data_IF_781654978920
#
_entry.id   IF_781654978920
#
_cell.length_a   1.000
_cell.length_b   1.000
_cell.length_c   1.000
_cell.angle_alpha   90.00
_cell.angle_beta   90.00
_cell.angle_gamma   90.00
#
_symmetry.space_group_name_H-M   'P 1'
#
loop_
_entity.id
_entity.type
_entity.pdbx_description
1 polymer ?
#
# COMPACT_ATOMS: atom_id res chain seq x y z
N UNK A 1 28.02 -7.20 16.66
CA UNK A 1 26.24 -7.83 17.42
C UNK A 1 26.33 -8.46 16.59
N UNK A 2 26.17 -9.85 16.17
CA UNK A 2 25.51 -10.64 15.05
C UNK A 2 23.98 -10.73 15.55
N UNK A 3 23.26 -11.06 14.00
CA UNK A 3 22.09 -11.46 14.21
C UNK A 3 21.93 -12.85 14.83
N UNK A 4 21.55 -12.83 15.52
CA UNK A 4 20.94 -14.41 16.40
C UNK A 4 20.81 -15.44 15.57
N UNK A 5 21.43 -16.75 15.48
CA UNK A 5 21.18 -17.88 14.52
C UNK A 5 19.66 -18.57 14.41
N UNK A 6 19.25 -18.61 15.98
CA UNK A 6 17.57 -18.85 15.86
C UNK A 6 16.79 -17.64 15.58
N UNK A 7 16.97 -16.52 15.31
CA UNK A 7 15.99 -14.86 15.62
C UNK A 7 15.00 -15.27 14.32
N UNK A 8 14.76 -15.93 13.63
CA UNK A 8 13.75 -16.86 12.17
C UNK A 8 12.77 -17.43 13.14
N UNK A 9 13.45 -18.41 13.71
CA UNK A 9 12.56 -19.17 14.36
C UNK A 9 12.22 -18.72 15.63
N UNK A 10 12.27 -18.23 16.00
CA UNK A 10 11.76 -16.85 16.87
C UNK A 10 10.85 -15.95 16.56
N UNK A 11 11.08 -15.07 15.75
CA UNK A 11 9.85 -14.62 14.69
C UNK A 11 8.89 -15.44 14.54
N UNK A 12 9.50 -16.74 14.14
CA UNK A 12 8.24 -17.71 13.18
C UNK A 12 6.98 -17.88 14.75
N UNK A 13 7.69 -17.87 15.58
CA UNK A 13 6.68 -18.24 16.95
C UNK A 13 6.13 -16.61 18.08
N UNK A 14 6.45 -15.53 17.35
CA UNK A 14 5.82 -14.66 17.82
C UNK A 14 4.50 -14.31 17.48
N UNK A 15 3.95 -13.76 18.32
CA UNK A 15 2.43 -13.44 18.12
C UNK A 15 2.04 -12.15 18.30
N UNK A 16 1.49 -11.52 17.39
CA UNK A 16 1.55 -10.29 17.43
C UNK A 16 0.24 -9.59 16.93
N UNK A 17 -0.89 -8.41 18.11
CA UNK A 17 -1.75 -8.34 17.97
C UNK A 17 -1.45 -6.78 17.67
N UNK A 18 -2.13 -6.57 16.28
CA UNK A 18 -2.47 -4.72 15.66
C UNK A 18 -3.27 -4.70 15.79
N UNK A 19 -3.43 -3.04 16.05
CA UNK A 19 -5.05 -2.74 16.47
C UNK A 19 -4.63 -1.49 15.86
N UNK A 20 -5.81 -0.64 15.13
CA UNK A 20 -5.89 0.40 14.61
C UNK A 20 -6.51 0.21 13.16
N UNK A 21 -6.52 1.07 12.35
CA UNK A 21 -7.65 1.69 11.06
C UNK A 21 -7.11 0.74 10.15
N UNK A 22 -7.83 -0.06 9.47
CA UNK A 22 -7.87 -0.47 7.99
C UNK A 22 -7.93 0.42 7.02
N UNK A 23 -7.29 0.32 6.46
CA UNK A 23 -7.55 1.28 4.87
C UNK A 23 -7.63 0.49 3.57
N UNK A 24 -7.68 0.75 2.70
CA UNK A 24 -7.48 0.36 1.15
C UNK A 24 -7.05 1.36 0.29
N UNK A 25 -5.50 1.04 0.28
CA UNK A 25 -4.77 2.18 -0.68
C UNK A 25 -5.45 1.51 -2.26
N UNK A 26 -5.60 2.54 -3.18
CA UNK A 26 -6.36 2.46 -4.56
C UNK A 26 -5.24 3.28 -5.26
N UNK A 27 -4.31 2.53 -6.68
CA UNK A 27 -3.61 3.38 -6.84
C UNK A 27 -4.05 3.20 -8.82
N UNK A 28 -4.57 4.25 -9.07
CA UNK A 28 -4.96 4.70 -10.27
C UNK A 28 -3.62 5.18 -11.35
N UNK A 29 -3.55 3.85 -12.40
CA UNK A 29 -2.60 3.90 -13.48
C UNK A 29 -3.20 5.06 -14.45
N UNK A 30 -2.22 5.64 -15.23
CA UNK A 30 -3.24 5.98 -16.97
C UNK A 30 -2.09 6.96 -17.71
N UNK A 31 -2.64 7.68 -18.81
CA UNK A 31 -2.46 8.38 -19.41
C UNK A 31 -2.58 10.02 -19.17
N UNK A 32 -1.68 11.21 -19.04
CA UNK A 32 -1.97 12.25 -19.31
C UNK A 32 -1.87 13.31 -20.69
N UNK A 33 -2.97 12.79 -21.90
CA UNK A 33 -2.32 14.04 -23.54
C UNK A 33 -3.41 15.16 -23.29
N UNK A 34 -4.32 15.32 -22.16
CA UNK A 34 -4.62 17.16 -22.20
C UNK A 34 -5.01 17.21 -20.84
N UNK A 35 -5.51 19.17 -20.86
CA UNK A 35 -6.23 19.47 -20.37
C UNK A 35 -7.60 19.79 -20.06
N UNK A 36 -8.10 19.67 -18.79
CA UNK A 36 -9.32 19.80 -19.16
C UNK A 36 -10.32 20.92 -19.71
N UNK A 37 -11.06 21.26 -20.36
CA UNK A 37 -11.79 22.94 -20.77
C UNK A 37 -12.20 23.45 -19.43
N UNK A 38 -12.59 22.81 -18.61
CA UNK A 38 -13.72 23.41 -17.20
C UNK A 38 -12.95 24.25 -16.33
N UNK A 39 -11.13 23.49 -16.42
CA UNK A 39 -10.30 23.93 -15.28
C UNK A 39 -9.19 23.67 -15.30
N UNK A 40 -7.97 24.39 -15.11
CA UNK A 40 -6.56 24.33 -15.46
C UNK A 40 -6.12 23.11 -14.46
N UNK A 41 -6.43 21.37 -14.72
CA UNK A 41 -6.21 20.70 -14.21
C UNK A 41 -6.24 19.78 -15.10
N UNK A 42 -5.33 18.35 -15.24
CA UNK A 42 -5.13 17.54 -16.03
C UNK A 42 -6.59 16.36 -16.21
N UNK A 43 -6.34 15.64 -17.68
CA UNK A 43 -7.17 14.68 -17.51
C UNK A 43 -6.74 13.32 -17.61
N UNK A 44 -7.05 12.42 -16.44
CA UNK A 44 -6.20 10.78 -16.30
C UNK A 44 -7.29 9.93 -17.24
N UNK A 45 -6.56 9.57 -18.23
CA UNK A 45 -7.43 8.39 -19.04
C UNK A 45 -6.73 7.03 -18.26
N UNK A 46 -7.80 6.48 -16.97
CA UNK A 46 -7.15 5.45 -16.11
C UNK A 46 -7.24 4.33 -17.46
N UNK A 47 -5.83 3.38 -17.22
CA UNK A 47 -5.99 2.02 -17.87
C UNK A 47 -5.92 1.09 -17.08
N UNK A 48 -5.20 1.33 -15.69
CA UNK A 48 -5.26 0.04 -14.72
C UNK A 48 -5.62 0.61 -13.47
N UNK A 49 -5.81 -0.40 -12.39
CA UNK A 49 -6.05 -0.02 -11.23
C UNK A 49 -5.43 -1.09 -10.00
N UNK A 50 -4.87 -1.04 -9.15
CA UNK A 50 -3.83 -1.66 -8.35
C UNK A 50 -4.35 -1.35 -6.87
N UNK A 51 -4.45 -2.34 -5.83
CA UNK A 51 -5.19 -2.52 -4.61
C UNK A 51 -3.77 -3.35 -3.84
N UNK A 52 -4.01 -2.21 -2.70
CA UNK A 52 -2.96 -2.50 -1.55
C UNK A 52 -3.87 -2.66 -0.46
N UNK A 53 -3.28 -3.62 0.76
CA UNK A 53 -3.50 -3.26 2.17
C UNK A 53 -3.07 -2.02 2.69
N UNK A 54 -3.69 -1.04 3.05
CA UNK A 54 -3.52 0.35 4.02
C UNK A 54 -3.32 -0.02 5.50
N UNK A 55 -3.01 1.48 5.63
CA UNK A 55 -3.00 1.57 7.67
C UNK A 55 -2.70 -0.15 8.04
N UNK A 56 -3.40 -0.78 9.34
CA UNK A 56 -3.14 -1.45 9.95
C UNK A 56 -3.25 -2.87 9.40
N UNK A 57 -3.81 -2.78 8.26
CA UNK A 57 -3.68 -4.08 6.99
C UNK A 57 -2.03 -4.02 6.19
N UNK A 58 -1.42 -2.99 6.19
CA UNK A 58 -0.59 -3.21 5.53
C UNK A 58 1.12 -3.37 6.95
N UNK A 59 1.06 -3.14 8.24
CA UNK A 59 1.56 -3.45 9.13
C UNK A 59 1.01 -4.80 9.78
N UNK A 60 -0.16 -5.65 9.34
CA UNK A 60 0.06 -7.10 9.17
C UNK A 60 0.02 -7.60 8.34
N UNK A 61 0.59 -7.23 7.04
CA UNK A 61 0.86 -8.33 6.18
C UNK A 61 2.45 -8.95 6.12
#
# INVERSE_FOLDING_TARGET
MGVPPDLAEQLKKASILVVGDLMLDRYYWGDVTRISPEAPVPVVKVTEKTFSLGGSGNVAA
#
